data_IF_524177188134
#
_entry.id   IF_524177188134
#
_cell.length_a   1.000
_cell.length_b   1.000
_cell.length_c   1.000
_cell.angle_alpha   90.00
_cell.angle_beta   90.00
_cell.angle_gamma   90.00
#
_symmetry.space_group_name_H-M   'P 1'
#
loop_
_entity.id
_entity.type
_entity.pdbx_description
1 polymer ?
#
# COMPACT_ATOMS: atom_id res chain seq x y z
N UNK A 1 2.23 7.11 21.26
CA UNK A 1 3.24 7.58 20.33
C UNK A 1 3.94 6.27 19.80
N UNK A 2 3.41 5.78 18.36
CA UNK A 2 4.52 5.25 17.57
C UNK A 2 5.49 5.77 17.58
N UNK A 3 6.75 4.89 17.86
CA UNK A 3 7.78 5.81 17.30
C UNK A 3 8.52 6.16 15.98
N UNK A 4 8.34 7.97 16.39
CA UNK A 4 8.60 8.68 15.61
C UNK A 4 9.99 9.11 14.76
N UNK A 5 10.40 8.25 13.62
CA UNK A 5 11.91 8.83 13.39
C UNK A 5 11.92 10.34 12.38
N UNK A 6 12.48 11.53 13.46
CA UNK A 6 13.00 12.46 12.50
C UNK A 6 13.28 12.45 10.62
N UNK A 7 12.59 13.08 9.73
CA UNK A 7 13.64 13.09 8.76
C UNK A 7 14.90 13.52 8.77
N UNK A 8 15.62 13.11 7.82
CA UNK A 8 16.94 13.48 7.46
C UNK A 8 17.49 13.17 6.24
N UNK A 9 17.70 14.35 5.68
CA UNK A 9 17.69 15.12 4.23
C UNK A 9 19.25 15.00 3.78
N UNK A 10 20.31 14.94 5.20
CA UNK A 10 21.33 15.23 4.73
C UNK A 10 22.14 13.41 4.91
N UNK A 11 23.08 13.24 3.83
CA UNK A 11 23.73 12.38 3.89
C UNK A 11 24.64 11.53 5.27
N UNK A 12 24.00 10.59 5.95
CA UNK A 12 24.75 10.38 7.26
C UNK A 12 25.35 8.94 7.15
N UNK A 13 26.92 8.97 7.45
CA UNK A 13 27.81 7.76 7.44
C UNK A 13 26.81 6.73 8.10
N UNK A 14 26.81 5.51 7.63
CA UNK A 14 26.05 4.24 8.13
C UNK A 14 24.77 4.27 7.54
N UNK A 15 23.97 5.34 7.40
CA UNK A 15 22.37 5.26 6.99
C UNK A 15 22.09 5.30 5.52
N UNK A 16 22.04 4.03 4.98
CA UNK A 16 21.49 3.45 3.75
C UNK A 16 20.52 4.92 3.08
N UNK A 17 19.80 4.94 3.68
CA UNK A 17 18.62 6.25 2.92
C UNK A 17 18.66 7.67 3.31
N UNK A 18 18.47 8.71 2.89
CA UNK A 18 17.99 10.03 3.31
C UNK A 18 16.83 9.70 3.05
N UNK A 19 15.91 10.79 4.11
CA UNK A 19 14.42 11.25 3.87
C UNK A 19 13.99 12.43 3.95
N UNK A 20 13.09 13.01 3.53
CA UNK A 20 12.42 14.22 3.83
C UNK A 20 10.97 14.76 3.79
N UNK A 21 10.42 15.31 4.48
CA UNK A 21 8.95 15.25 4.73
C UNK A 21 7.96 16.65 3.69
N UNK A 22 7.22 16.69 2.43
CA UNK A 22 6.86 17.15 2.03
C UNK A 22 5.21 17.67 2.25
N UNK A 23 4.55 18.48 2.23
CA UNK A 23 3.25 18.75 2.28
C UNK A 23 2.56 18.62 0.60
N UNK A 24 1.76 17.43 0.89
CA UNK A 24 0.99 17.09 -0.81
C UNK A 24 -0.17 17.89 -0.38
N UNK A 25 -0.87 18.15 0.62
CA UNK A 25 -2.13 18.83 0.21
C UNK A 25 -2.20 19.53 1.78
N UNK A 26 -2.14 20.96 1.56
CA UNK A 26 -1.86 21.99 2.78
C UNK A 26 -2.98 22.24 2.92
N UNK A 27 -5.28 21.78 2.96
CA UNK A 27 -5.86 22.40 3.31
C UNK A 27 -6.19 21.17 4.48
N UNK A 28 -6.19 19.75 3.76
CA UNK A 28 -6.06 18.94 4.61
C UNK A 28 -5.27 17.99 5.42
N UNK A 29 -3.59 18.91 5.72
CA UNK A 29 -2.50 18.55 5.81
C UNK A 29 -2.14 17.34 5.99
N UNK A 30 -2.37 16.75 4.58
CA UNK A 30 -1.92 15.56 4.15
C UNK A 30 -0.74 15.70 3.74
N UNK A 31 0.93 14.70 4.19
CA UNK A 31 2.07 15.34 3.96
C UNK A 31 2.61 13.83 3.63
N UNK A 32 3.89 13.61 3.10
CA UNK A 32 4.29 12.71 2.54
C UNK A 32 5.89 12.58 3.38
N UNK A 33 6.35 11.42 3.01
CA UNK A 33 7.67 11.17 3.58
C UNK A 33 8.37 10.87 1.92
N UNK A 34 9.68 11.86 1.63
CA UNK A 34 9.98 10.64 0.42
C UNK A 34 11.53 9.99 0.82
N UNK A 35 11.46 8.97 0.60
CA UNK A 35 12.56 8.16 0.67
C UNK A 35 13.72 7.82 -0.22
N UNK A 36 14.85 8.33 -0.15
CA UNK A 36 15.55 7.83 -1.68
C UNK A 36 17.15 7.37 -0.78
N UNK A 37 17.62 6.35 -1.58
CA UNK A 37 19.14 5.69 -1.19
C UNK A 37 19.83 6.95 -1.23
N UNK A 38 21.19 6.75 -0.08
CA UNK A 38 22.36 7.63 -0.29
C UNK A 38 23.12 7.43 -1.05
N UNK A 39 23.18 6.06 -1.35
CA UNK A 39 23.77 5.37 -2.38
C UNK A 39 23.52 5.19 -3.91
N UNK A 40 23.13 6.28 -4.82
CA UNK A 40 22.29 6.03 -6.46
C UNK A 40 23.08 5.23 -7.28
N UNK A 41 22.61 3.93 -8.07
CA UNK A 41 23.63 3.67 -8.95
C UNK A 41 23.02 4.72 -10.61
N UNK A 42 24.37 4.64 -10.94
CA UNK A 42 25.53 5.57 -12.09
C UNK A 42 25.33 4.66 -13.16
N UNK A 43 25.15 5.14 -14.12
CA UNK A 43 25.55 4.71 -15.84
C UNK A 43 26.29 5.12 -16.54
N UNK A 44 27.30 5.13 -17.52
CA UNK A 44 28.23 5.71 -18.41
C UNK A 44 27.78 7.49 -18.43
N UNK A 45 27.94 7.74 -17.31
CA UNK A 45 28.00 9.72 -17.42
C UNK A 45 26.37 10.19 -16.78
N UNK A 46 25.03 9.23 -16.82
CA UNK A 46 24.11 9.60 -16.12
C UNK A 46 23.52 9.07 -14.73
N UNK A 47 22.87 9.42 -14.04
CA UNK A 47 21.91 8.66 -12.67
C UNK A 47 20.62 7.99 -13.48
N UNK A 48 21.11 6.99 -12.86
CA UNK A 48 19.39 5.73 -13.36
C UNK A 48 18.53 6.33 -12.45
N UNK A 49 17.70 6.52 -13.22
CA UNK A 49 16.34 6.75 -12.67
C UNK A 49 15.95 5.60 -12.26
N UNK A 50 15.23 5.45 -10.86
CA UNK A 50 14.71 4.39 -9.76
C UNK A 50 12.79 4.38 -10.16
N UNK A 51 12.65 3.17 -9.85
CA UNK A 51 10.93 3.61 -9.78
C UNK A 51 10.72 4.36 -8.83
N UNK A 52 9.30 4.61 -8.96
CA UNK A 52 8.56 5.60 -7.76
C UNK A 52 7.69 4.75 -6.94
N UNK A 53 7.98 4.61 -5.80
CA UNK A 53 7.14 3.63 -4.74
C UNK A 53 6.35 4.66 -3.97
N UNK A 54 4.76 4.20 -4.17
CA UNK A 54 4.10 5.18 -3.23
C UNK A 54 3.50 3.82 -1.84
N UNK A 55 4.02 4.00 -1.37
CA UNK A 55 4.25 3.42 0.47
C UNK A 55 2.48 3.93 1.11
N UNK A 56 1.91 3.16 1.25
CA UNK A 56 0.50 3.50 2.21
C UNK A 56 0.58 3.12 3.89
N UNK A 57 0.87 3.67 4.39
CA UNK A 57 1.48 3.80 6.03
C UNK A 57 0.13 5.00 6.75
N UNK A 58 0.66 5.13 7.87
CA UNK A 58 -0.37 5.79 9.02
C UNK A 58 -0.26 7.16 8.22
N UNK A 59 0.44 8.03 7.60
CA UNK A 59 0.62 9.31 7.38
C UNK A 59 -0.64 9.57 6.74
N UNK A 60 -1.85 9.30 6.68
CA UNK A 60 -2.62 9.82 6.34
C UNK A 60 -3.92 9.77 7.31
N UNK A 61 -4.84 11.14 6.95
CA UNK A 61 -6.15 11.25 7.80
C UNK A 61 -6.83 9.67 8.48
N UNK A 62 -6.50 10.01 10.14
CA UNK A 62 -6.79 8.64 10.51
C UNK A 62 -8.45 8.16 10.84
N UNK A 63 -8.95 7.30 10.94
CA UNK A 63 -10.28 7.19 11.22
C UNK A 63 -10.04 7.19 13.13
N UNK A 64 -11.65 7.10 13.46
CA UNK A 64 -12.64 7.33 13.29
C UNK A 64 -12.59 8.88 13.18
N UNK A 65 -11.67 9.65 12.92
CA UNK A 65 -12.07 11.04 12.71
C UNK A 65 -12.45 11.48 11.41
N UNK A 66 -12.05 11.11 10.58
CA UNK A 66 -12.50 10.47 9.19
C UNK A 66 -12.13 9.23 9.06
N UNK A 67 -13.34 8.86 9.04
CA UNK A 67 -13.54 7.38 7.93
C UNK A 67 -13.72 7.19 6.39
N UNK A 68 -13.22 5.80 6.18
CA UNK A 68 -13.19 5.80 4.68
C UNK A 68 -14.49 6.44 3.67
N UNK A 69 -13.89 6.95 2.77
CA UNK A 69 -13.01 6.77 1.86
C UNK A 69 -12.13 7.76 1.82
N UNK A 70 -12.02 8.84 3.15
CA UNK A 70 -11.12 9.55 2.65
C UNK A 70 -9.43 9.81 2.94
N UNK A 71 -8.70 8.28 3.64
CA UNK A 71 -7.65 7.69 3.01
C UNK A 71 -7.47 7.30 1.73
N UNK A 72 -8.24 6.96 0.87
CA UNK A 72 -8.37 6.49 -0.57
C UNK A 72 -8.42 7.69 -1.18
N UNK A 73 -8.93 9.05 -0.86
CA UNK A 73 -8.57 10.23 -1.51
C UNK A 73 -7.71 10.89 -0.75
N UNK A 74 -6.65 11.01 0.09
CA UNK A 74 -5.29 11.13 0.46
C UNK A 74 -4.19 10.33 -0.37
N UNK A 75 -4.77 9.10 -0.56
CA UNK A 75 -3.43 8.52 -1.57
C UNK A 75 -3.69 9.04 -2.92
N UNK A 76 -5.08 9.60 -3.76
CA UNK A 76 -4.90 10.02 -4.91
C UNK A 76 -4.48 11.61 -4.75
N UNK A 77 -4.44 12.12 -4.26
CA UNK A 77 -4.00 13.50 -4.26
C UNK A 77 -2.53 13.48 -3.89
N UNK A 78 -1.75 12.45 -3.11
CA UNK A 78 -0.51 12.28 -3.45
C UNK A 78 -0.09 11.86 -4.37
N UNK A 79 -0.90 10.81 -5.14
CA UNK A 79 -0.53 10.53 -6.45
C UNK A 79 -0.78 11.77 -7.58
N UNK A 80 -1.52 12.08 -7.73
CA UNK A 80 -1.63 13.74 -8.78
C UNK A 80 -1.12 14.80 -7.95
N UNK A 81 -0.35 15.14 -6.77
CA UNK A 81 0.69 15.32 -6.53
C UNK A 81 2.02 15.43 -7.02
N UNK A 82 2.48 14.05 -7.34
CA UNK A 82 3.67 13.40 -7.82
C UNK A 82 3.32 13.82 -9.08
N UNK A 83 2.22 13.69 -9.97
CA UNK A 83 2.26 14.45 -11.02
C UNK A 83 2.56 15.83 -11.14
N UNK A 84 1.99 16.82 -10.46
CA UNK A 84 2.38 18.22 -10.65
C UNK A 84 3.59 18.22 -10.52
N UNK A 85 4.96 17.67 -9.68
CA UNK A 85 6.04 17.31 -9.40
C UNK A 85 7.12 17.04 -10.74
N UNK A 86 6.31 16.33 -11.81
CA UNK A 86 7.16 15.78 -12.81
C UNK A 86 7.20 16.91 -14.02
N UNK A 87 5.72 17.88 -13.88
CA UNK A 87 5.26 19.01 -14.85
C UNK A 87 5.58 20.27 -14.91
N UNK A 88 6.26 20.22 -13.37
CA UNK A 88 6.57 22.01 -12.55
C UNK A 88 8.28 21.78 -13.09
N UNK A 89 8.69 22.73 -13.50
CA UNK A 89 10.22 22.66 -13.65
C UNK A 89 10.75 23.65 -12.48
N UNK A 90 10.37 23.52 -11.17
CA UNK A 90 10.71 23.70 -10.13
C UNK A 90 9.76 22.62 -9.01
N UNK A 91 9.17 21.62 -9.57
CA UNK A 91 9.01 20.38 -8.73
C UNK A 91 9.83 19.75 -7.92
N UNK A 92 9.64 19.30 -6.51
CA UNK A 92 10.04 18.59 -5.78
C UNK A 92 11.68 17.71 -6.65
N UNK A 93 13.09 18.30 -6.25
CA UNK A 93 13.86 17.81 -6.95
C UNK A 93 14.31 16.48 -6.75
N UNK A 94 14.56 15.83 -5.80
CA UNK A 94 14.73 14.00 -5.49
C UNK A 94 13.89 13.44 -6.40
N UNK A 95 12.55 13.62 -6.49
CA UNK A 95 11.40 13.13 -7.47
C UNK A 95 11.83 13.18 -9.14
N UNK A 96 12.59 14.37 -9.68
CA UNK A 96 12.30 15.01 -10.96
C UNK A 96 13.53 14.29 -10.83
N UNK A 97 15.04 14.25 -10.42
CA UNK A 97 16.21 13.79 -10.44
C UNK A 97 16.64 12.67 -10.66
N UNK A 98 16.03 11.68 -9.90
CA UNK A 98 15.97 10.42 -9.44
C UNK A 98 14.82 9.17 -9.74
N UNK A 99 13.55 10.00 -9.88
CA UNK A 99 12.30 9.19 -10.03
C UNK A 99 12.24 8.98 -11.62
N UNK A 100 12.24 7.66 -12.30
CA UNK A 100 11.26 7.01 -13.11
C UNK A 100 9.56 7.22 -12.93
N UNK A 101 9.38 7.87 -13.43
CA UNK A 101 8.04 8.34 -13.17
C UNK A 101 7.00 7.16 -14.51
N UNK A 102 7.39 6.38 -15.36
CA UNK A 102 7.14 5.92 -16.27
C UNK A 102 6.81 4.47 -15.36
N UNK A 103 7.64 4.03 -14.02
CA UNK A 103 7.75 3.22 -13.60
C UNK A 103 7.28 3.59 -11.86
N UNK A 104 6.28 3.57 -12.19
CA UNK A 104 5.12 3.48 -10.67
C UNK A 104 4.76 2.82 -9.98
N UNK A 105 4.86 2.39 -8.95
CA UNK A 105 4.15 1.25 -8.28
C UNK A 105 3.24 1.42 -6.85
N UNK A 106 2.35 1.02 -6.58
CA UNK A 106 1.48 1.36 -5.12
C UNK A 106 1.36 0.21 -4.68
N UNK A 107 1.87 0.29 -2.71
CA UNK A 107 2.07 -0.44 -1.90
C UNK A 107 1.93 -0.16 -0.19
N UNK A 108 1.20 -1.24 0.24
CA UNK A 108 1.36 -1.41 2.09
C UNK A 108 1.14 -2.71 2.17
N UNK A 109 0.92 -2.17 3.94
CA UNK A 109 0.69 -3.42 4.40
C UNK A 109 -0.49 -3.20 5.30
N UNK A 110 -1.18 -4.41 5.42
CA UNK A 110 -2.42 -4.42 6.53
C UNK A 110 -2.95 -3.64 5.28
N UNK A 111 -3.71 -2.56 6.46
CA UNK A 111 -4.39 -1.29 6.27
C UNK A 111 -3.63 -0.65 4.63
N UNK A 112 -2.32 -0.53 4.68
CA UNK A 112 -1.76 0.36 3.78
C UNK A 112 -2.33 -0.97 2.86
N UNK A 113 -2.11 -1.74 2.64
CA UNK A 113 -2.44 -2.73 1.41
C UNK A 113 -3.78 -2.46 0.76
N UNK A 114 -4.65 -2.53 1.92
CA UNK A 114 -6.37 -2.18 1.25
C UNK A 114 -6.45 -0.67 0.91
N UNK A 115 -5.98 -0.05 1.11
CA UNK A 115 -6.06 1.47 0.54
C UNK A 115 -5.06 1.62 -0.68
N UNK A 116 -3.47 0.74 -1.00
CA UNK A 116 -2.83 1.08 -2.26
C UNK A 116 -3.72 0.38 -3.26
N UNK A 117 -4.97 -0.58 -2.94
CA UNK A 117 -5.69 -1.66 -3.94
C UNK A 117 -6.97 -0.32 -4.70
N UNK A 118 -7.39 0.08 -3.48
CA UNK A 118 -8.69 1.05 -3.33
C UNK A 118 -8.16 2.17 -4.15
N UNK A 119 -6.76 2.62 -4.26
CA UNK A 119 -6.33 3.44 -4.94
C UNK A 119 -5.74 3.45 -5.84
N UNK A 120 -5.39 2.05 -6.66
CA UNK A 120 -4.97 1.36 -7.81
C UNK A 120 -6.16 1.56 -8.68
N UNK A 121 -7.41 1.28 -8.26
CA UNK A 121 -8.87 1.38 -8.93
C UNK A 121 -9.52 2.81 -9.01
N UNK A 122 -9.05 3.72 -8.03
CA UNK A 122 -9.96 5.00 -8.17
C UNK A 122 -8.75 5.90 -9.14
N UNK A 123 -7.35 5.64 -9.14
CA UNK A 123 -6.40 5.88 -9.79
C UNK A 123 -7.03 5.84 -11.34
N UNK A 124 -7.60 5.03 -12.01
CA UNK A 124 -8.20 4.70 -13.20
C UNK A 124 -9.26 5.59 -13.75
N UNK A 125 -10.01 6.58 -12.47
CA UNK A 125 -10.72 7.39 -13.03
C UNK A 125 -10.02 8.65 -13.14
N UNK A 126 -9.20 8.89 -12.98
CA UNK A 126 -8.13 10.45 -13.01
C UNK A 126 -7.09 10.20 -14.24
N UNK A 127 -6.95 11.21 -14.81
CA UNK A 127 -6.05 11.62 -15.88
C UNK A 127 -4.52 11.72 -14.49
N UNK A 128 -3.93 10.90 -15.06
CA UNK A 128 -2.44 10.35 -13.94
C UNK A 128 -1.23 10.63 -15.04
N UNK A 129 -1.57 10.87 -16.18
CA UNK A 129 -0.30 10.66 -17.18
C UNK A 129 0.43 12.24 -16.49
N UNK A 130 1.89 12.31 -17.11
CA UNK A 130 2.39 11.13 -17.45
C UNK A 130 2.72 9.53 -16.62
N UNK A 131 2.45 10.00 -15.32
CA UNK A 131 2.72 8.72 -14.49
C UNK A 131 1.86 7.22 -15.36
N UNK A 132 2.78 6.05 -14.90
CA UNK A 132 2.83 4.98 -15.31
C UNK A 132 2.57 4.35 -14.11
N UNK A 133 1.40 3.23 -13.34
CA UNK A 133 1.21 2.33 -12.31
C UNK A 133 1.05 1.23 -13.27
N UNK A 134 2.52 0.58 -13.07
CA UNK A 134 2.84 -0.67 -13.24
C UNK A 134 2.74 -1.84 -12.60
N UNK A 135 2.21 -1.78 -11.53
CA UNK A 135 1.82 -2.76 -11.05
C UNK A 135 1.55 -2.43 -9.15
N UNK A 136 0.69 -2.98 -8.29
CA UNK A 136 0.53 -2.96 -6.38
C UNK A 136 1.43 -4.26 -6.12
N UNK A 137 1.26 -4.06 -5.27
CA UNK A 137 2.11 -4.94 -4.03
C UNK A 137 1.50 -4.89 -2.74
N UNK A 138 0.96 -5.72 -1.91
CA UNK A 138 -0.17 -5.76 -1.27
C UNK A 138 0.36 -6.92 0.18
N UNK A 139 1.12 -6.68 1.24
CA UNK A 139 1.62 -7.28 2.39
C UNK A 139 0.39 -7.34 2.83
N UNK A 140 -0.06 -8.66 3.05
CA UNK A 140 -0.95 -8.96 4.23
C UNK A 140 -2.31 -8.15 4.14
N UNK A 141 -2.91 -7.97 3.33
CA UNK A 141 -3.55 -6.69 2.76
C UNK A 141 -4.90 -6.79 3.86
N UNK A 142 -5.61 -5.67 4.61
CA UNK A 142 -6.49 -5.58 5.54
C UNK A 142 -7.96 -5.96 4.84
N UNK A 143 -8.53 -7.15 4.58
CA UNK A 143 -10.13 -7.21 4.40
C UNK A 143 -10.92 -7.54 5.23
N UNK A 144 -12.39 -7.88 4.78
CA UNK A 144 -13.02 -8.35 5.92
C UNK A 144 -14.44 -8.67 5.35
N UNK A 145 -15.41 -8.93 6.36
CA UNK A 145 -16.80 -9.09 5.65
C UNK A 145 -17.55 -9.29 6.80
N UNK A 146 -18.82 -9.77 6.39
CA UNK A 146 -20.04 -9.92 7.81
C UNK A 146 -19.64 -11.08 8.11
N UNK A 147 -19.62 -12.50 7.11
CA UNK A 147 -19.71 -13.44 7.83
C UNK A 147 -18.51 -14.32 7.78
N UNK A 148 -18.07 -15.19 8.39
CA UNK A 148 -16.77 -15.21 9.26
C UNK A 148 -16.11 -16.76 8.28
N UNK A 149 -14.62 -16.67 7.93
CA UNK A 149 -13.72 -17.54 7.20
C UNK A 149 -13.47 -18.33 8.13
N UNK A 150 -13.05 -19.38 7.89
CA UNK A 150 -12.49 -20.70 8.71
C UNK A 150 -11.09 -19.77 9.53
N UNK A 151 -9.99 -19.17 9.05
CA UNK A 151 -9.05 -18.53 9.04
C UNK A 151 -9.48 -17.82 10.21
N UNK A 152 -10.22 -16.43 10.07
CA UNK A 152 -10.98 -15.92 11.54
C UNK A 152 -10.95 -16.49 12.65
N UNK A 153 -11.93 -17.61 12.23
CA UNK A 153 -12.38 -18.53 13.48
C UNK A 153 -11.54 -19.09 14.25
N UNK A 154 -10.39 -19.83 13.01
CA UNK A 154 -9.16 -20.47 14.02
C UNK A 154 -8.06 -19.79 14.90
N UNK A 155 -8.11 -18.24 14.22
CA UNK A 155 -7.65 -17.39 14.87
C UNK A 155 -8.50 -16.75 15.96
N UNK A 156 -9.16 -16.59 16.07
CA UNK A 156 -10.42 -15.72 16.91
C UNK A 156 -9.98 -15.09 17.75
N UNK A 157 -9.28 -15.52 18.53
CA UNK A 157 -8.27 -15.01 19.66
C UNK A 157 -6.36 -14.90 19.63
N UNK A 158 -6.47 -14.31 18.74
CA UNK A 158 -4.78 -14.18 17.59
C UNK A 158 -4.37 -13.01 18.44
N UNK A 159 -3.21 -13.26 19.07
CA UNK A 159 -2.42 -12.45 19.98
C UNK A 159 -2.18 -10.92 19.53
N UNK A 160 -1.91 -10.51 18.28
CA UNK A 160 -2.11 -9.40 17.64
C UNK A 160 -3.06 -8.67 17.05
N UNK A 161 -4.24 -9.36 16.73
CA UNK A 161 -5.36 -9.12 15.97
C UNK A 161 -6.50 -9.76 15.97
N UNK A 162 -7.08 -10.02 17.41
CA UNK A 162 -7.89 -11.08 18.15
C UNK A 162 -9.38 -10.40 17.33
N UNK A 163 -10.40 -11.48 16.85
CA UNK A 163 -11.42 -10.81 15.77
C UNK A 163 -12.37 -9.46 16.28
N UNK A 164 -12.22 -9.11 17.67
CA UNK A 164 -13.27 -8.00 18.05
C UNK A 164 -12.43 -7.05 18.27
N UNK A 165 -10.90 -7.14 18.20
CA UNK A 165 -10.18 -5.99 17.65
C UNK A 165 -10.27 -5.51 16.29
N UNK A 166 -10.42 -7.14 15.24
CA UNK A 166 -10.35 -6.80 13.89
C UNK A 166 -12.12 -5.73 13.52
N UNK A 167 -13.11 -5.98 14.28
CA UNK A 167 -14.30 -5.79 14.68
C UNK A 167 -14.63 -4.26 14.61
N UNK A 168 -13.56 -3.83 15.80
CA UNK A 168 -13.44 -2.57 16.19
C UNK A 168 -13.11 -1.51 15.09
N UNK A 169 -11.83 -2.17 14.80
CA UNK A 169 -11.13 -1.57 13.27
C UNK A 169 -11.85 -1.25 12.38
N UNK A 170 -12.59 -2.18 11.62
CA UNK A 170 -13.58 -1.76 10.53
C UNK A 170 -14.68 -0.81 11.14
N UNK A 171 -15.03 -1.11 12.44
CA UNK A 171 -16.46 -0.09 12.97
C UNK A 171 -16.04 1.32 12.94
N UNK A 172 -14.61 1.40 13.60
CA UNK A 172 -14.37 3.09 13.33
C UNK A 172 -14.15 3.52 11.97
N UNK A 173 -13.58 2.67 11.09
CA UNK A 173 -12.98 3.09 10.15
C UNK A 173 -14.21 3.11 8.89
N UNK A 174 -14.96 2.30 8.32
CA UNK A 174 -16.27 2.47 7.50
C UNK A 174 -16.78 3.41 7.95
N UNK A 175 -17.61 3.81 6.83
CA UNK A 175 -18.70 4.87 6.34
C UNK A 175 -19.88 4.63 7.84
N UNK A 176 -20.73 5.30 8.34
CA UNK A 176 -21.31 5.34 9.75
C UNK A 176 -22.22 4.58 9.17
N UNK A 177 -23.19 3.29 9.77
CA UNK A 177 -24.37 3.03 9.08
C UNK A 177 -24.04 1.76 8.07
N UNK A 178 -22.79 1.78 8.05
CA UNK A 178 -22.42 0.81 6.78
C UNK A 178 -22.27 -0.83 7.70
N UNK A 179 -22.23 -1.72 7.16
CA UNK A 179 -21.25 -3.42 7.76
C UNK A 179 -19.85 -3.35 7.43
N UNK A 180 -19.73 -4.94 7.26
CA UNK A 180 -18.59 -5.48 6.73
C UNK A 180 -18.87 -5.78 5.45
N UNK A 181 -19.46 -5.84 4.76
CA UNK A 181 -19.70 -6.48 3.40
C UNK A 181 -19.72 -5.06 2.34
N UNK A 182 -19.92 -4.00 2.79
CA UNK A 182 -19.36 -2.70 2.58
C UNK A 182 -17.97 -3.15 1.23
N UNK A 183 -18.14 -2.28 0.31
CA UNK A 183 -16.70 -2.37 -0.44
C UNK A 183 -15.67 -2.42 -0.19
N UNK A 184 -15.55 -1.27 0.75
CA UNK A 184 -14.01 -0.89 1.29
C UNK A 184 -13.47 -1.96 1.77
N UNK A 185 -14.30 -3.03 2.98
CA UNK A 185 -14.12 -4.15 3.95
C UNK A 185 -14.11 -5.10 2.93
N UNK A 186 -14.86 -5.16 2.19
CA UNK A 186 -15.37 -6.72 1.10
C UNK A 186 -15.34 -6.46 -0.13
N UNK A 187 -14.57 -5.93 -1.14
CA UNK A 187 -14.09 -5.85 -2.26
C UNK A 187 -14.69 -7.04 -3.08
N UNK A 188 -14.59 -8.35 -2.30
CA UNK A 188 -15.03 -9.16 -3.39
C UNK A 188 -16.34 -9.60 -3.32
N UNK A 189 -17.26 -9.07 -2.85
CA UNK A 189 -18.89 -9.06 -3.18
C UNK A 189 -19.36 -7.84 -3.77
N UNK A 190 -18.41 -7.11 -4.29
CA UNK A 190 -19.08 -5.63 -5.04
C UNK A 190 -18.87 -5.42 -6.82
N UNK A 191 -19.85 -5.91 -7.36
CA UNK A 191 -19.61 -6.02 -8.69
C UNK A 191 -18.76 -4.38 -9.48
N UNK A 192 -19.19 -3.48 -9.07
CA UNK A 192 -18.70 -2.57 -9.66
C UNK A 192 -16.91 -2.84 -9.09
N UNK A 193 -16.55 -2.70 -8.22
CA UNK A 193 -15.07 -3.51 -7.91
C UNK A 193 -14.64 -4.51 -8.79
N UNK A 194 -15.08 -5.53 -9.08
CA UNK A 194 -14.87 -6.35 -9.97
C UNK A 194 -14.80 -6.08 -11.25
N UNK A 195 -15.39 -5.44 -11.93
CA UNK A 195 -15.46 -5.14 -13.50
C UNK A 195 -14.21 -3.75 -13.59
N UNK A 196 -13.68 -3.44 -12.69
CA UNK A 196 -13.10 -2.42 -12.65
C UNK A 196 -11.38 -2.81 -12.30
N UNK A 197 -11.23 -3.83 -11.47
CA UNK A 197 -10.18 -4.98 -11.53
C UNK A 197 -9.45 -5.23 -12.17
N UNK A 198 -10.22 -5.50 -13.53
CA UNK A 198 -9.22 -5.56 -14.81
C UNK A 198 -8.59 -4.60 -15.36
N UNK A 199 -8.54 -3.36 -14.86
CA UNK A 199 -7.83 -2.32 -15.50
C UNK A 199 -6.75 -2.27 -14.03
N UNK A 200 -6.40 -2.77 -13.41
CA UNK A 200 -4.80 -2.88 -12.78
C UNK A 200 -3.60 -3.81 -13.23
N UNK A 201 -2.72 -3.49 -13.21
CA UNK A 201 -1.42 -4.10 -13.64
C UNK A 201 -1.35 -5.03 -12.99
N UNK A 202 0.20 -5.78 -12.80
CA UNK A 202 0.24 -6.84 -12.23
C UNK A 202 0.34 -6.28 -10.70
N UNK A 203 -0.11 -7.16 -10.10
CA UNK A 203 -0.30 -7.67 -8.88
C UNK A 203 0.36 -8.70 -7.94
N UNK A 204 1.06 -8.41 -6.79
CA UNK A 204 2.00 -9.01 -6.02
C UNK A 204 1.17 -9.16 -4.59
N UNK A 205 0.69 -9.97 -4.24
CA UNK A 205 -0.24 -10.60 -2.99
C UNK A 205 1.25 -11.58 -2.00
N UNK A 206 1.43 -10.79 -0.81
CA UNK A 206 2.02 -11.93 0.13
C UNK A 206 0.63 -12.06 1.40
N UNK A 207 1.02 -12.73 1.88
CA UNK A 207 0.26 -13.52 3.18
C UNK A 207 0.19 -14.99 3.96
N UNK A 208 0.37 -15.23 4.98
CA UNK A 208 1.00 -16.16 5.85
C UNK A 208 -0.58 -17.10 6.84
N UNK A 209 -0.45 -18.26 6.87
CA UNK A 209 -1.45 -18.94 7.01
C UNK A 209 -1.59 -18.31 8.37
N UNK A 210 -1.39 -18.15 9.27
CA UNK A 210 -1.71 -17.59 10.68
C UNK A 210 -2.19 -16.41 10.69
N UNK A 211 -2.12 -15.87 9.49
CA UNK A 211 -3.12 -14.41 9.94
C UNK A 211 -4.68 -14.61 9.86
N UNK A 212 -5.70 -14.12 10.50
CA UNK A 212 -6.40 -14.04 10.39
C UNK A 212 -7.27 -13.57 9.18
N UNK A 213 -7.13 -12.93 8.26
CA UNK A 213 -7.35 -12.38 7.49
C UNK A 213 -7.23 -13.53 6.12
N UNK A 214 -6.27 -14.30 6.47
CA UNK A 214 -5.79 -15.25 5.30
C UNK A 214 -6.92 -15.86 4.50
N UNK A 215 -7.92 -15.88 4.42
CA UNK A 215 -9.02 -16.97 3.94
C UNK A 215 -9.24 -15.60 2.79
N UNK A 216 -9.19 -14.26 3.61
CA UNK A 216 -10.13 -13.12 2.56
C UNK A 216 -8.86 -12.76 1.59
N UNK A 217 -7.69 -13.15 1.82
CA UNK A 217 -6.63 -12.44 1.19
C UNK A 217 -6.53 -13.73 -0.28
N UNK A 218 -7.10 -14.91 0.19
CA UNK A 218 -7.08 -15.82 -0.83
C UNK A 218 -8.00 -15.57 -1.84
N UNK A 219 -9.41 -15.36 -1.36
CA UNK A 219 -10.70 -15.27 -1.84
C UNK A 219 -10.80 -13.51 -2.78
N UNK A 220 -9.03 -12.49 -2.32
CA UNK A 220 -8.97 -11.45 -2.74
C UNK A 220 -8.36 -11.79 -4.01
N UNK A 221 -7.18 -12.80 -4.35
CA UNK A 221 -6.49 -13.51 -5.02
C UNK A 221 -6.91 -14.16 -6.35
N UNK A 222 -8.16 -14.99 -6.10
CA UNK A 222 -8.90 -15.53 -6.55
C UNK A 222 -10.10 -14.67 -7.55
N UNK A 223 -10.46 -13.54 -6.88
CA UNK A 223 -11.32 -12.44 -7.69
C UNK A 223 -10.08 -11.74 -8.70
N UNK A 224 -8.42 -11.69 -8.09
CA UNK A 224 -8.15 -10.69 -9.48
C UNK A 224 -7.57 -11.74 -10.42
N UNK A 225 -7.30 -12.73 -10.00
CA UNK A 225 -7.12 -14.15 -10.83
C UNK A 225 -8.19 -14.64 -11.89
N UNK A 226 -9.94 -14.37 -11.34
CA UNK A 226 -10.96 -14.39 -12.22
C UNK A 226 -11.43 -13.35 -13.33
N UNK A 227 -10.75 -12.24 -12.47
CA UNK A 227 -10.95 -11.02 -13.82
C UNK A 227 -9.43 -10.95 -14.48
N UNK A 228 -8.98 -11.83 -14.74
CA UNK A 228 -7.69 -11.95 -15.68
C UNK A 228 -5.87 -10.63 -15.57
N UNK A 229 -6.17 -10.14 -14.00
CA UNK A 229 -5.19 -9.94 -13.56
C UNK A 229 -3.78 -10.74 -13.22
N UNK A 230 -2.42 -10.29 -13.98
CA UNK A 230 -1.43 -10.96 -13.72
C UNK A 230 -1.22 -10.79 -11.89
N UNK A 231 -0.97 -11.88 -11.37
CA UNK A 231 -1.26 -12.23 -9.63
C UNK A 231 0.08 -13.04 -9.81
N UNK A 232 1.37 -12.52 -9.22
CA UNK A 232 2.41 -12.89 -8.49
C UNK A 232 1.32 -13.24 -6.90
N UNK A 233 1.34 -14.49 -6.16
CA UNK A 233 0.83 -14.97 -4.88
C UNK A 233 1.91 -15.71 -4.40
N UNK A 234 2.12 -14.94 -3.00
CA UNK A 234 3.16 -15.93 -2.10
C UNK A 234 2.79 -15.95 -0.96
N UNK A 235 1.99 -16.94 -0.58
CA UNK A 235 1.37 -17.30 0.83
C UNK A 235 2.63 -18.71 1.28
N UNK A 236 2.97 -18.41 2.20
CA UNK A 236 3.58 -19.36 3.33
C UNK A 236 2.88 -20.12 4.71
N UNK A 237 3.28 -20.92 4.84
CA UNK A 237 2.35 -21.67 5.94
C UNK A 237 3.26 -21.67 7.22
N UNK A 238 4.14 -21.00 7.29
CA UNK A 238 4.69 -20.11 8.78
C UNK A 238 4.73 -18.63 8.99
N UNK A 239 4.00 -18.09 9.64
CA UNK A 239 4.11 -16.58 9.63
C UNK A 239 2.39 -16.55 10.26
N UNK A 240 2.67 -15.21 11.06
CA UNK A 240 1.38 -14.63 11.49
C UNK A 240 1.38 -13.03 10.52
N UNK A 241 0.91 -11.98 11.20
CA UNK A 241 0.33 -11.17 10.85
C UNK A 241 1.02 -9.62 11.62
N UNK A 242 2.23 -9.04 10.35
CA UNK A 242 2.94 -8.41 10.57
C UNK A 242 4.43 -9.24 10.96
N UNK A 243 4.64 -10.32 10.78
CA UNK A 243 5.74 -11.14 11.54
C UNK A 243 7.11 -10.60 11.05
N UNK A 244 6.81 -9.87 9.89
CA UNK A 244 8.18 -8.69 9.53
C UNK A 244 8.44 -7.57 10.17
N UNK A 245 7.91 -7.51 11.14
CA UNK A 245 8.15 -6.43 11.73
C UNK A 245 8.78 -6.77 13.17
N UNK A 246 9.12 -8.08 13.33
CA UNK A 246 9.35 -9.16 14.94
C UNK A 246 10.60 -10.14 14.07
N UNK A 247 10.90 -10.38 13.34
CA UNK A 247 11.78 -10.86 12.25
C UNK A 247 12.63 -10.43 11.19
N UNK A 248 13.54 -9.90 11.52
CA UNK A 248 14.35 -9.78 10.29
C UNK A 248 14.85 -10.18 9.08
N UNK A 249 14.85 -11.78 9.03
CA UNK A 249 15.29 -12.41 8.14
C UNK A 249 13.98 -12.58 6.94
N UNK A 250 12.53 -12.71 7.50
CA UNK A 250 11.41 -12.22 7.16
C UNK A 250 10.79 -10.58 6.47
N UNK A 251 11.25 -10.27 7.27
CA UNK A 251 11.81 -8.96 6.99
C UNK A 251 12.12 -8.49 5.41
N UNK A 252 13.84 -9.23 5.53
CA UNK A 252 14.56 -9.20 3.96
C UNK A 252 14.04 -10.32 3.04
N UNK A 253 13.57 -11.11 3.74
CA UNK A 253 12.84 -11.67 1.97
C UNK A 253 11.46 -11.17 1.71
N UNK A 254 10.86 -10.88 2.26
CA UNK A 254 9.63 -9.98 1.52
C UNK A 254 10.36 -8.75 0.58
N UNK A 255 11.28 -8.10 1.52
CA UNK A 255 11.98 -7.14 0.62
C UNK A 255 12.38 -7.43 -0.65
N UNK A 256 12.72 -8.69 -0.64
CA UNK A 256 13.60 -9.61 -1.87
C UNK A 256 12.47 -10.19 -2.68
N UNK A 257 11.07 -10.20 -2.29
CA UNK A 257 9.82 -11.03 -3.51
C UNK A 257 9.60 -9.41 -3.99
N UNK A 258 9.49 -8.18 -3.68
CA UNK A 258 9.07 -6.65 -3.93
C UNK A 258 10.09 -6.08 -4.30
N UNK A 259 11.50 -6.43 -4.84
CA UNK A 259 12.09 -6.13 -5.33
C UNK A 259 12.16 -6.82 -6.53
N UNK A 260 12.09 -8.05 -6.54
CA UNK A 260 11.83 -8.89 -7.71
C UNK A 260 10.50 -8.57 -8.76
N UNK A 261 9.55 -8.62 -7.84
CA UNK A 261 8.18 -7.84 -8.46
C UNK A 261 8.57 -6.94 -9.20
N UNK A 262 9.70 -5.43 -8.82
CA UNK A 262 9.36 -4.01 -9.05
C UNK A 262 10.38 -4.23 -10.53
N UNK A 263 11.35 -4.90 -10.34
CA UNK A 263 12.45 -5.37 -11.27
C UNK A 263 12.19 -5.67 -12.95
#
# INVERSE_FOLDING_TARGET
>A
NFPSTEANPDIIPGIPTVSKDVTVNEETKVWARIFRPNKLPSNDNTVVRLPIVFYFHVEHRLAPEHRLPTQYEDAIDTILWVKKQVLDPQGERWLRDYGDFTRCYLGGRGSGGNIAFHAAIKAADHDIKPLNINGIFLNQPMFGGKERLPSELKYATDQLIPLPVLDLLWELALPKATDRDHRYCNPMQDAVYKSKVSSLGRCLVISFDMDPMFDRVQAFVQMLVAEKVQVDARFDIVGFHNIDIVDTQRAQAILNIIKEFII
#
